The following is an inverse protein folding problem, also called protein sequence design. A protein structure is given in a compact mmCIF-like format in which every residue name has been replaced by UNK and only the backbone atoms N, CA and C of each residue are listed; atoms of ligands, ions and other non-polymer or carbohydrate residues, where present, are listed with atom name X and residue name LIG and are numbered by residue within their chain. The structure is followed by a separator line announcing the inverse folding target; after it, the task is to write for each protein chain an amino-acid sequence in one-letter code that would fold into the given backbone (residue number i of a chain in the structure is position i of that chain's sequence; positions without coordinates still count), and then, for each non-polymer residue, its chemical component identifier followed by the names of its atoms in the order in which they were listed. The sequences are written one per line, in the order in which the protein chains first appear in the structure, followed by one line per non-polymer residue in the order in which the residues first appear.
data_IF_224673670175
#
_entry.id   IF_224673670175
#
_cell.length_a   1.000
_cell.length_b   1.000
_cell.length_c   1.000
_cell.angle_alpha   90.00
_cell.angle_beta   90.00
_cell.angle_gamma   90.00
#
_symmetry.space_group_name_H-M   'P 1'
#
loop_
_entity.id
_entity.type
_entity.pdbx_description
1 polymer ?
#
# COMPACT_ATOMS: atom_id res chain seq x y z
N UNK A 1 1.31 11.43 -6.44
CA UNK A 1 0.58 10.32 -5.77
C UNK A 1 0.57 9.08 -6.66
N UNK A 2 1.69 8.38 -6.71
CA UNK A 2 1.80 7.17 -7.51
C UNK A 2 1.58 5.94 -6.63
N UNK A 3 0.81 4.99 -7.14
CA UNK A 3 0.47 3.81 -6.36
C UNK A 3 1.58 2.75 -6.44
N UNK A 4 1.69 1.96 -5.39
CA UNK A 4 2.67 0.90 -5.33
C UNK A 4 2.15 -0.33 -6.06
N UNK A 5 3.07 -1.08 -6.67
CA UNK A 5 2.72 -2.33 -7.32
C UNK A 5 2.54 -3.43 -6.27
N UNK A 6 1.95 -4.55 -6.69
CA UNK A 6 1.66 -5.65 -5.78
C UNK A 6 2.93 -6.20 -5.14
N UNK A 7 2.85 -6.45 -3.84
CA UNK A 7 3.98 -6.98 -3.11
C UNK A 7 4.87 -5.88 -2.55
N UNK A 8 4.55 -4.65 -2.91
CA UNK A 8 5.32 -3.52 -2.44
C UNK A 8 5.07 -3.22 -0.97
N UNK A 9 5.95 -2.44 -0.38
CA UNK A 9 5.84 -2.09 1.02
C UNK A 9 5.20 -0.71 1.17
N UNK A 10 4.20 -0.64 2.02
CA UNK A 10 3.60 0.63 2.38
C UNK A 10 3.65 0.81 3.90
N UNK A 11 4.29 1.90 4.37
CA UNK A 11 4.44 2.17 5.80
C UNK A 11 3.10 2.35 6.50
N UNK A 12 3.15 2.37 7.83
CA UNK A 12 1.96 2.44 8.68
C UNK A 12 0.94 3.44 8.17
N UNK A 13 -0.22 2.94 7.69
CA UNK A 13 -1.31 3.77 7.15
C UNK A 13 -1.79 4.83 8.13
N UNK A 14 -1.65 4.54 9.41
CA UNK A 14 -2.07 5.45 10.46
C UNK A 14 -1.14 6.66 10.51
N UNK A 15 0.15 6.45 10.29
CA UNK A 15 1.13 7.51 10.44
C UNK A 15 1.49 8.15 9.09
N UNK A 16 1.75 7.32 8.08
CA UNK A 16 2.18 7.83 6.77
C UNK A 16 1.03 7.85 5.78
N UNK A 17 -0.03 7.12 6.09
CA UNK A 17 -1.14 7.00 5.15
C UNK A 17 -1.00 5.77 4.30
N UNK A 18 -2.12 5.26 3.80
CA UNK A 18 -2.11 4.08 2.95
C UNK A 18 -1.94 4.49 1.49
N UNK A 19 -1.00 3.86 0.82
CA UNK A 19 -0.78 4.10 -0.59
C UNK A 19 -0.40 2.80 -1.30
N UNK A 20 -1.29 2.38 -2.16
CA UNK A 20 -1.16 1.12 -2.89
C UNK A 20 -2.08 1.18 -4.10
N UNK A 21 -1.77 0.42 -5.14
CA UNK A 21 -2.77 0.20 -6.15
C UNK A 21 -3.57 -1.01 -5.71
N UNK A 22 -4.74 -0.76 -5.19
CA UNK A 22 -5.54 -1.80 -4.59
C UNK A 22 -5.79 -1.51 -3.11
N UNK A 23 -5.10 -2.22 -2.24
CA UNK A 23 -5.22 -2.00 -0.80
C UNK A 23 -3.87 -2.19 -0.11
N UNK A 24 -3.62 -1.41 0.93
CA UNK A 24 -2.42 -1.60 1.73
C UNK A 24 -2.78 -2.42 2.96
N UNK A 25 -2.28 -3.65 2.98
CA UNK A 25 -2.63 -4.60 4.03
C UNK A 25 -1.35 -5.23 4.60
N UNK A 26 -1.16 -5.08 5.91
CA UNK A 26 0.03 -5.61 6.58
C UNK A 26 1.29 -4.99 6.00
N UNK A 27 1.21 -3.70 5.71
CA UNK A 27 2.32 -2.95 5.12
C UNK A 27 2.68 -3.48 3.74
N UNK A 28 1.73 -4.16 3.11
CA UNK A 28 1.93 -4.70 1.78
C UNK A 28 0.86 -4.17 0.84
N UNK A 29 1.20 -4.09 -0.43
CA UNK A 29 0.26 -3.61 -1.43
C UNK A 29 -0.33 -4.79 -2.19
N UNK A 30 -1.65 -4.91 -2.10
CA UNK A 30 -2.35 -6.05 -2.68
C UNK A 30 -3.49 -5.58 -3.58
N UNK A 31 -3.62 -6.23 -4.72
CA UNK A 31 -4.71 -5.93 -5.64
C UNK A 31 -5.33 -7.23 -6.13
N UNK A 32 -6.64 -7.22 -6.32
CA UNK A 32 -7.34 -8.41 -6.77
C UNK A 32 -8.83 -8.23 -6.66
#
# INVERSE_FOLDING_TARGET
SECVENGGFCPDPEKMGDWCCGRCIRNECRNG
#
